data_IF_166712791282
#
_entry.id   IF_166712791282
#
_cell.length_a   1.000
_cell.length_b   1.000
_cell.length_c   1.000
_cell.angle_alpha   90.00
_cell.angle_beta   90.00
_cell.angle_gamma   90.00
#
_symmetry.space_group_name_H-M   'P 1'
#
loop_
_entity.id
_entity.type
_entity.pdbx_description
1 polymer ?
#
# COMPACT_ATOMS: atom_id res chain seq x y z
N UNK A 1 1.13 7.21 -1.29
CA UNK A 1 0.89 8.70 -0.19
C UNK A 1 0.44 9.06 -0.20
N UNK A 2 0.16 10.63 0.18
CA UNK A 2 -1.35 11.33 0.21
C UNK A 2 -0.50 12.70 -0.51
N UNK A 3 0.53 12.69 -0.76
CA UNK A 3 1.42 13.95 -1.63
C UNK A 3 2.00 13.14 -3.04
N UNK A 4 2.70 13.82 -3.75
CA UNK A 4 3.36 13.44 -5.06
C UNK A 4 2.50 13.08 -5.90
N UNK A 5 2.64 12.47 -7.28
CA UNK A 5 1.89 12.41 -8.45
C UNK A 5 0.97 11.37 -8.37
N UNK A 6 0.26 10.93 -8.64
CA UNK A 6 -1.02 9.51 -8.91
C UNK A 6 -0.30 8.60 -9.48
N UNK A 7 -0.03 7.20 -8.92
CA UNK A 7 0.29 6.16 -10.05
C UNK A 7 -0.90 5.30 -11.24
N UNK A 8 -1.75 6.39 -11.45
CA UNK A 8 -2.43 6.13 -12.87
C UNK A 8 -1.21 6.28 -14.08
N UNK A 9 -0.16 6.35 -14.22
CA UNK A 9 0.84 6.02 -14.96
C UNK A 9 1.97 4.89 -14.12
N UNK A 10 1.54 4.09 -14.63
CA UNK A 10 2.90 3.49 -13.86
C UNK A 10 4.53 3.49 -14.00
N UNK A 11 5.47 3.85 -12.86
CA UNK A 11 6.93 3.99 -12.92
C UNK A 11 7.13 2.94 -12.80
N UNK A 12 8.00 2.08 -13.32
CA UNK A 12 8.97 0.85 -13.59
C UNK A 12 10.56 1.68 -14.04
N UNK A 13 11.22 0.64 -12.87
CA UNK A 13 12.53 1.00 -12.68
C UNK A 13 13.39 -0.28 -11.57
N UNK A 14 14.90 -0.28 -11.95
CA UNK A 14 14.98 -1.05 -10.72
C UNK A 14 15.45 0.04 -9.69
N UNK A 15 15.83 -0.90 -8.68
CA UNK A 15 15.93 -0.17 -7.19
C UNK A 15 17.36 -0.20 -6.36
N UNK A 16 17.77 1.03 -5.66
CA UNK A 16 18.86 1.00 -5.29
C UNK A 16 18.57 1.52 -3.80
N UNK A 17 18.93 1.49 -2.52
CA UNK A 17 18.85 1.72 -1.88
C UNK A 17 19.93 2.54 -1.16
N UNK A 18 19.03 4.01 -0.42
CA UNK A 18 19.76 5.44 0.12
C UNK A 18 21.01 5.08 1.19
N UNK A 19 21.76 5.41 0.79
CA UNK A 19 22.49 5.76 2.06
C UNK A 19 22.56 7.04 2.59
N UNK A 20 22.54 7.70 3.66
CA UNK A 20 22.56 9.05 4.48
C UNK A 20 24.11 9.04 5.03
N UNK A 21 24.20 10.44 5.77
CA UNK A 21 25.24 10.74 6.30
C UNK A 21 25.35 10.27 7.99
N UNK A 22 23.82 9.78 8.36
CA UNK A 22 23.83 9.81 9.87
C UNK A 22 22.93 8.84 10.12
N UNK A 23 23.40 8.13 11.30
CA UNK A 23 22.58 6.43 11.28
C UNK A 23 21.18 7.43 11.94
N UNK A 24 20.41 6.20 12.12
CA UNK A 24 20.56 5.15 11.05
C UNK A 24 20.02 5.74 9.67
N UNK A 25 21.67 5.21 8.54
CA UNK A 25 21.68 5.42 7.36
C UNK A 25 20.77 5.54 6.71
N UNK A 26 19.92 4.57 5.97
CA UNK A 26 18.94 4.22 5.04
C UNK A 26 17.57 4.89 5.13
N UNK A 27 17.61 5.71 6.41
CA UNK A 27 16.22 6.49 6.26
C UNK A 27 16.14 7.86 5.70
N UNK A 28 16.91 8.43 4.57
CA UNK A 28 17.19 9.54 3.69
C UNK A 28 16.48 11.17 4.68
N UNK A 29 17.11 11.12 6.00
CA UNK A 29 16.42 11.77 6.29
C UNK A 29 17.75 12.79 6.74
N UNK A 30 19.20 12.80 6.71
CA UNK A 30 20.24 13.69 6.24
C UNK A 30 20.73 13.51 4.99
N UNK A 31 22.16 14.18 4.68
CA UNK A 31 22.53 14.20 3.16
C UNK A 31 22.73 12.78 2.55
N UNK A 32 22.53 12.81 1.36
CA UNK A 32 22.59 11.35 1.06
C UNK A 32 23.67 11.34 0.29
N UNK A 33 24.65 10.11 0.84
CA UNK A 33 26.18 9.61 0.27
C UNK A 33 26.28 9.40 -1.19
N UNK A 34 24.94 8.29 -1.45
CA UNK A 34 25.10 7.65 -2.97
C UNK A 34 24.26 8.13 -3.94
N UNK A 35 24.21 9.65 -3.81
CA UNK A 35 23.54 10.29 -4.71
C UNK A 35 23.36 9.52 -6.34
N UNK A 36 24.55 9.03 -6.82
CA UNK A 36 24.50 8.78 -8.20
C UNK A 36 24.25 7.80 -8.39
N UNK A 37 24.17 6.98 -7.53
CA UNK A 37 23.02 5.29 -7.55
C UNK A 37 21.94 5.68 -7.74
N UNK A 38 21.07 6.55 -7.05
CA UNK A 38 20.10 6.50 -6.95
C UNK A 38 19.21 7.33 -8.09
N UNK A 39 20.10 7.62 -9.67
CA UNK A 39 19.84 8.55 -11.01
C UNK A 39 18.76 7.38 -11.60
N UNK A 40 17.86 7.70 -11.99
CA UNK A 40 16.95 7.29 -12.88
C UNK A 40 16.58 5.77 -11.84
N UNK A 41 16.34 5.64 -10.81
CA UNK A 41 15.85 4.50 -10.53
C UNK A 41 14.83 4.73 -8.67
N UNK A 42 14.49 3.46 -8.26
CA UNK A 42 13.53 3.61 -7.18
C UNK A 42 14.09 3.57 -5.90
N UNK A 43 14.30 4.40 -5.27
CA UNK A 43 15.05 4.71 -3.98
C UNK A 43 14.26 3.91 -3.14
N UNK A 44 14.92 3.06 -2.29
CA UNK A 44 14.68 2.54 -1.21
C UNK A 44 15.59 2.91 0.42
N UNK A 45 14.16 3.72 1.23
CA UNK A 45 14.25 4.16 2.31
C UNK A 45 13.56 3.63 3.48
N UNK A 46 14.17 3.32 4.45
CA UNK A 46 13.56 3.16 5.57
C UNK A 46 12.47 4.76 6.45
N UNK A 47 11.05 4.00 7.29
CA UNK A 47 10.73 4.34 7.99
C UNK A 47 11.21 5.09 9.19
N UNK A 48 11.31 6.68 9.36
CA UNK A 48 11.73 6.65 10.97
C UNK A 48 11.97 8.45 10.87
N UNK A 49 12.22 9.00 12.25
CA UNK A 49 12.82 10.36 12.18
C UNK A 49 12.35 11.55 11.86
N UNK A 50 12.56 11.73 10.87
CA UNK A 50 11.96 12.72 9.33
C UNK A 50 10.32 12.19 8.68
N UNK A 51 9.83 13.52 8.36
CA UNK A 51 8.69 13.36 7.47
C UNK A 51 8.79 12.11 6.75
N UNK A 52 7.86 11.66 5.87
CA UNK A 52 7.68 11.29 5.12
C UNK A 52 8.13 12.21 3.59
N UNK A 53 7.51 12.98 3.40
CA UNK A 53 8.16 13.59 2.04
C UNK A 53 9.07 14.74 1.80
N UNK A 54 9.79 14.75 3.26
CA UNK A 54 11.11 14.83 3.16
C UNK A 54 11.92 13.82 2.92
N UNK A 55 11.95 12.60 3.17
CA UNK A 55 12.58 11.60 2.55
C UNK A 55 12.15 11.41 0.77
N UNK A 56 10.83 11.92 0.42
CA UNK A 56 10.80 11.34 -0.93
C UNK A 56 11.42 12.89 -1.69
N UNK A 57 11.54 14.13 -1.06
CA UNK A 57 12.15 15.05 -1.85
C UNK A 57 13.90 14.68 -1.60
N UNK A 58 14.29 14.43 -0.98
CA UNK A 58 15.56 13.99 -0.74
C UNK A 58 16.04 12.92 -1.79
N UNK A 59 15.18 11.75 -1.79
CA UNK A 59 15.53 10.92 -3.26
C UNK A 59 15.17 11.82 -4.29
N UNK A 60 14.16 12.29 -4.83
CA UNK A 60 14.47 13.22 -5.83
C UNK A 60 15.33 13.75 -5.82
N UNK A 61 15.76 14.88 -5.19
CA UNK A 61 17.43 15.72 -5.45
C UNK A 61 18.22 15.06 -6.09
N UNK A 62 17.93 13.53 -5.49
CA UNK A 62 19.81 13.00 -5.62
C UNK A 62 18.79 11.58 -7.28
N UNK A 63 17.61 12.13 -7.77
CA UNK A 63 17.49 11.94 -9.06
C UNK A 63 16.77 10.54 -9.48
N UNK A 64 16.09 10.22 -8.10
CA UNK A 64 15.33 8.91 -8.16
C UNK A 64 14.10 9.01 -8.59
N UNK A 65 12.89 8.13 -9.64
CA UNK A 65 12.61 8.51 -10.43
C UNK A 65 11.37 8.11 -9.31
N UNK A 66 10.73 6.93 -8.37
CA UNK A 66 10.07 7.22 -7.35
C UNK A 66 10.80 6.66 -6.70
N UNK A 67 9.82 6.47 -4.92
CA UNK A 67 10.02 6.08 -3.52
C UNK A 67 9.29 4.63 -2.87
N UNK A 68 10.58 3.94 -2.49
CA UNK A 68 10.02 2.71 -1.33
C UNK A 68 9.89 3.14 -0.09
N UNK A 69 9.40 3.06 0.63
CA UNK A 69 9.36 3.31 2.23
C UNK A 69 9.40 2.23 2.55
N UNK A 70 10.43 1.97 3.49
CA UNK A 70 9.99 0.06 4.08
C UNK A 70 9.63 0.39 5.55
N UNK A 71 8.88 0.04 6.10
CA UNK A 71 7.62 -0.07 7.13
C UNK A 71 8.83 -0.43 8.48
N UNK A 72 9.35 0.59 9.00
CA UNK A 72 10.22 -1.07 10.25
C UNK A 72 9.34 -1.32 11.57
N UNK A 73 8.27 -0.95 11.38
CA UNK A 73 6.80 -1.63 12.46
C UNK A 73 6.48 -3.16 11.72
N UNK A 74 6.39 -4.03 13.21
CA UNK A 74 5.66 -5.05 12.00
C UNK A 74 3.67 -4.99 12.36
N UNK A 75 3.55 -3.91 11.65
CA UNK A 75 2.57 -3.52 11.36
C UNK A 75 1.83 -3.15 9.65
N UNK A 76 0.87 -3.40 9.10
CA UNK A 76 0.70 -3.44 7.58
C UNK A 76 1.31 -1.39 7.20
N UNK A 77 1.35 -1.73 6.15
CA UNK A 77 1.38 -0.25 5.39
C UNK A 77 0.69 0.64 5.92
N UNK A 78 1.08 1.41 6.21
CA UNK A 78 -0.07 3.52 5.93
C UNK A 78 0.03 3.90 4.65
N UNK A 79 -0.70 4.78 4.50
CA UNK A 79 -0.59 6.12 4.03
C UNK A 79 -0.17 7.17 4.24
N UNK A 80 1.30 7.23 3.75
CA UNK A 80 2.04 8.40 4.18
C UNK A 80 1.44 9.53 4.17
N UNK A 81 1.54 10.77 5.35
CA UNK A 81 1.01 12.23 4.89
C UNK A 81 1.58 13.05 5.13
N UNK A 82 1.78 13.83 4.11
CA UNK A 82 2.40 14.99 3.89
C UNK A 82 1.73 16.20 3.74
N UNK A 83 1.80 17.72 3.72
CA UNK A 83 1.81 19.00 3.32
C UNK A 83 2.85 19.29 2.48
N UNK A 84 2.84 19.23 0.78
CA UNK A 84 3.63 19.97 0.26
C UNK A 84 3.67 18.89 -1.22
N UNK A 85 4.54 19.27 -2.60
CA UNK A 85 4.56 18.40 -3.71
C UNK A 85 5.71 17.89 -3.84
N UNK A 86 6.23 16.84 -4.23
CA UNK A 86 7.39 16.32 -5.27
C UNK A 86 6.70 15.68 -6.44
N UNK A 87 7.64 15.65 -7.23
CA UNK A 87 7.35 14.98 -8.68
C UNK A 87 7.20 13.57 -8.84
N UNK A 88 7.58 12.94 -8.08
CA UNK A 88 8.16 11.36 -7.92
C UNK A 88 6.93 10.46 -7.02
N UNK A 89 6.32 9.85 -7.20
CA UNK A 89 5.81 8.93 -6.60
C UNK A 89 6.22 8.38 -5.41
N UNK A 90 5.55 8.20 -4.33
CA UNK A 90 6.36 7.09 -3.25
C UNK A 90 4.69 6.41 -2.71
N UNK A 91 5.21 4.81 -2.24
CA UNK A 91 4.70 3.85 -1.49
C UNK A 91 5.07 3.47 -0.68
N UNK A 92 4.52 2.74 0.49
CA UNK A 92 5.22 2.04 1.35
C UNK A 92 4.84 0.64 1.12
N UNK A 93 5.57 -0.26 1.80
CA UNK A 93 5.94 -1.29 2.01
C UNK A 93 5.94 -2.30 3.42
N UNK A 94 5.48 -3.48 3.48
CA UNK A 94 5.74 -4.38 4.55
C UNK A 94 7.58 -4.25 4.88
N UNK A 95 7.82 -4.47 6.49
CA UNK A 95 9.18 -4.31 6.68
C UNK A 95 9.33 -5.99 6.63
N UNK A 96 8.53 -6.95 5.87
CA UNK A 96 8.93 -8.24 5.62
C UNK A 96 9.70 -7.92 4.08
N UNK A 97 8.83 -7.60 3.43
CA UNK A 97 9.13 -7.50 1.74
C UNK A 97 10.01 -6.24 2.01
N UNK A 98 10.71 -5.47 3.10
CA UNK A 98 11.44 -4.65 2.75
C UNK A 98 12.84 -5.55 2.80
N UNK A 99 12.94 -6.08 4.03
CA UNK A 99 13.82 -7.10 4.25
C UNK A 99 14.11 -7.95 2.97
N UNK A 100 13.53 -8.36 2.26
CA UNK A 100 13.40 -9.47 1.64
C UNK A 100 14.05 -8.43 0.30
N UNK A 101 13.96 -7.23 -0.34
CA UNK A 101 14.21 -6.47 -1.47
C UNK A 101 16.02 -6.14 -0.68
N UNK A 102 15.78 -5.66 0.12
CA UNK A 102 17.15 -5.77 1.00
C UNK A 102 18.15 -6.84 0.63
N UNK A 103 17.68 -8.00 1.04
CA UNK A 103 18.55 -9.55 1.30
C UNK A 103 18.98 -9.31 -0.28
N UNK A 104 17.95 -9.52 -1.13
CA UNK A 104 18.54 -9.74 -2.58
C UNK A 104 19.87 -8.62 -2.75
N UNK A 105 19.30 -7.69 -3.08
CA UNK A 105 20.46 -6.09 -2.96
C UNK A 105 21.59 -6.22 -2.77
N UNK A 106 21.61 -7.01 -0.55
CA UNK A 106 23.11 -7.34 -0.85
C UNK A 106 23.98 -8.40 -1.13
N UNK A 107 23.35 -9.34 -1.77
CA UNK A 107 23.76 -10.68 -2.13
C UNK A 107 24.40 -10.16 -3.96
N UNK A 108 23.96 -9.27 -4.14
CA UNK A 108 24.83 -8.25 -5.87
C UNK A 108 23.59 -8.77 -6.64
N UNK A 109 22.47 -8.83 -6.13
CA UNK A 109 21.56 -9.26 -7.58
C UNK A 109 20.31 -7.95 -7.55
N UNK A 110 20.32 -7.49 -8.94
CA UNK A 110 19.07 -6.38 -8.93
C UNK A 110 17.81 -6.70 -8.78
N UNK A 111 16.89 -5.62 -8.44
CA UNK A 111 15.57 -5.75 -8.08
C UNK A 111 14.90 -4.69 -9.29
N UNK A 112 13.82 -5.11 -9.73
CA UNK A 112 12.85 -4.41 -10.52
C UNK A 112 11.69 -4.02 -10.05
N UNK A 113 11.24 -3.36 -10.00
CA UNK A 113 9.81 -2.95 -9.54
C UNK A 113 8.84 -1.95 -10.19
N UNK A 114 7.63 -2.24 -10.25
CA UNK A 114 6.70 -1.09 -11.35
C UNK A 114 5.84 -0.87 -10.07
N UNK A 115 5.79 0.50 -9.53
CA UNK A 115 4.91 1.51 -8.67
C UNK A 115 3.67 1.86 -9.83
N UNK A 116 2.45 1.13 -9.21
CA UNK A 116 1.41 1.12 -9.94
C UNK A 116 0.09 1.13 -9.14
N UNK A 117 -0.84 2.28 -9.41
CA UNK A 117 -2.04 1.96 -8.81
C UNK A 117 -2.61 1.07 -9.40
N UNK A 118 -3.43 0.25 -8.16
CA UNK A 118 -4.05 -0.95 -8.77
C UNK A 118 -5.80 -0.34 -8.78
N UNK A 119 -6.00 -0.78 -10.59
CA UNK A 119 -7.14 -0.56 -10.62
C UNK A 119 -8.81 -0.50 -9.32
N UNK A 120 -8.99 0.43 -9.70
CA UNK A 120 -10.40 1.10 -8.17
C UNK A 120 -10.60 -0.41 -7.71
N UNK A 121 -11.00 -0.06 -6.59
CA UNK A 121 -11.49 -1.17 -5.94
C UNK A 121 -12.73 -1.92 -6.45
N UNK A 122 -12.71 -3.40 -6.71
CA UNK A 122 -13.39 -4.09 -6.89
C UNK A 122 -14.87 -4.06 -6.64
N UNK A 123 -15.91 -3.27 -7.15
CA UNK A 123 -17.05 -3.81 -6.75
C UNK A 123 -17.39 -4.58 -6.14
N UNK A 124 -18.04 -4.63 -5.15
CA UNK A 124 -18.36 -5.83 -4.38
C UNK A 124 -19.31 -6.63 -5.01
N UNK A 125 -20.17 -6.39 -5.76
CA UNK A 125 -20.65 -7.43 -6.99
C UNK A 125 -19.92 -8.30 -7.39
N UNK A 126 -18.33 -7.90 -7.40
CA UNK A 126 -17.41 -8.88 -8.62
C UNK A 126 -16.85 -9.97 -7.29
N UNK A 127 -17.26 -10.28 -5.70
CA UNK A 127 -16.65 -10.60 -5.29
C UNK A 127 -17.57 -11.88 -4.66
N UNK A 128 -17.37 -13.16 -5.51
CA UNK A 128 -18.45 -14.10 -4.92
C UNK A 128 -18.93 -14.44 -3.28
N UNK A 129 -18.00 -14.05 -2.59
CA UNK A 129 -18.66 -14.29 -1.03
C UNK A 129 -19.51 -13.00 -0.74
N UNK A 130 -19.40 -11.76 -0.99
CA UNK A 130 -20.25 -10.66 -0.87
C UNK A 130 -21.54 -11.09 -1.77
N UNK A 131 -21.67 -12.18 -2.63
CA UNK A 131 -22.80 -12.29 -4.10
C UNK A 131 -23.50 -13.29 -3.24
N UNK A 132 -22.70 -14.33 -2.49
CA UNK A 132 -23.43 -15.39 -1.82
C UNK A 132 -24.32 -14.83 -0.63
N UNK A 133 -23.16 -13.90 0.51
CA UNK A 133 -23.76 -13.33 1.33
C UNK A 133 -25.35 -12.69 1.20
N UNK A 134 -25.18 -12.04 -0.14
CA UNK A 134 -26.44 -11.18 -0.06
C UNK A 134 -27.83 -12.13 -0.74
N UNK A 135 -27.29 -13.32 -1.71
CA UNK A 135 -28.15 -14.37 -1.62
C UNK A 135 -28.76 -15.05 -0.67
N UNK A 136 -27.85 -15.04 0.64
CA UNK A 136 -28.44 -15.69 1.70
C UNK A 136 -29.23 -14.91 2.42
N UNK A 137 -29.48 -13.35 2.56
CA UNK A 137 -30.60 -13.13 3.07
C UNK A 137 -31.78 -13.03 1.88
N UNK A 138 -31.74 -12.99 1.06
CA UNK A 138 -33.00 -13.38 0.02
C UNK A 138 -33.43 -14.47 0.10
N UNK A 139 -32.67 -15.38 0.51
CA UNK A 139 -33.16 -16.71 0.78
C UNK A 139 -33.78 -17.24 2.19
N UNK A 140 -33.36 -16.56 2.99
CA UNK A 140 -33.43 -16.52 4.70
C UNK A 140 -35.05 -15.78 4.67
N UNK A 141 -35.01 -14.18 4.13
CA UNK A 141 -36.33 -13.53 4.25
C UNK A 141 -37.63 -14.50 3.66
N UNK A 142 -37.30 -14.79 2.31
CA UNK A 142 -38.41 -15.39 1.66
C UNK A 142 -38.82 -16.47 2.12
N UNK A 143 -37.92 -17.93 2.54
CA UNK A 143 -38.12 -18.99 3.54
C UNK A 143 -39.24 -18.68 4.47
N UNK A 144 -38.94 -17.49 5.79
CA UNK A 144 -39.27 -17.41 6.80
C UNK A 144 -40.65 -16.46 6.60
N UNK A 145 -40.42 -14.98 5.93
CA UNK A 145 -41.55 -14.22 5.61
C UNK A 145 -42.46 -14.29 4.19
N UNK A 146 -41.70 -15.20 3.58
CA UNK A 146 -42.43 -14.95 1.98
C UNK A 146 -41.88 -14.25 1.28
N UNK A 147 -43.16 -13.60 0.37
CA UNK A 147 -42.44 -13.05 -0.88
C UNK A 147 -43.26 -11.76 -0.69
N UNK A 148 -43.93 -11.48 0.13
CA UNK A 148 -45.10 -10.37 0.53
C UNK A 148 -44.75 -9.83 1.78
N UNK A 149 -43.61 -10.46 2.53
CA UNK A 149 -43.10 -9.71 3.72
C UNK A 149 -41.25 -10.18 3.79
N UNK A 150 -40.61 -9.48 3.42
CA UNK A 150 -39.32 -9.21 2.63
C UNK A 150 -38.76 -8.75 4.09
N UNK A 151 -39.24 -8.19 5.07
CA UNK A 151 -38.64 -7.44 6.57
C UNK A 151 -38.81 -8.37 7.72
N UNK A 152 -39.31 -9.62 7.32
CA UNK A 152 -39.69 -10.37 8.70
C UNK A 152 -38.75 -10.78 9.20
N UNK A 153 -37.55 -10.72 9.17
CA UNK A 153 -36.51 -11.12 10.25
C UNK A 153 -35.76 -9.53 10.67
N UNK A 154 -36.13 -8.45 10.37
CA UNK A 154 -35.93 -7.35 10.70
C UNK A 154 -36.27 -6.75 12.25
N UNK A 155 -35.12 -7.45 13.37
CA UNK A 155 -35.41 -7.60 14.67
C UNK A 155 -34.09 -7.50 15.36
N UNK A 156 -34.01 -7.56 16.82
CA UNK A 156 -32.92 -6.51 17.75
C UNK A 156 -31.74 -7.86 17.60
N UNK A 157 -32.52 -9.11 17.34
CA UNK A 157 -31.66 -10.50 18.20
C UNK A 157 -31.96 -11.35 16.35
N UNK A 158 -31.71 -10.73 14.93
CA UNK A 158 -32.04 -11.51 13.78
C UNK A 158 -30.45 -11.90 13.82
N UNK A 159 -30.93 -13.35 13.14
CA UNK A 159 -29.72 -14.48 13.13
C UNK A 159 -29.38 -13.84 11.43
N UNK A 160 -30.02 -13.43 10.21
CA UNK A 160 -29.94 -13.14 8.93
C UNK A 160 -28.62 -13.07 8.56
N UNK A 161 -27.93 -12.46 9.17
CA UNK A 161 -26.15 -12.22 8.77
C UNK A 161 -25.50 -13.11 9.07
N UNK A 162 -25.56 -13.79 10.44
CA UNK A 162 -24.87 -15.05 10.34
C UNK A 162 -25.36 -16.00 9.49
N UNK A 163 -26.81 -16.26 9.15
CA UNK A 163 -27.28 -17.05 8.28
C UNK A 163 -26.27 -17.11 7.10
N UNK A 164 -26.64 -15.90 6.31
CA UNK A 164 -25.86 -15.29 5.40
C UNK A 164 -24.26 -15.95 5.04
N UNK A 165 -23.37 -15.57 6.04
CA UNK A 165 -22.21 -16.03 6.17
C UNK A 165 -22.30 -17.27 6.26
N UNK A 166 -23.41 -18.21 6.47
CA UNK A 166 -22.80 -19.50 6.66
C UNK A 166 -23.21 -20.55 5.28
N UNK A 167 -23.68 -19.39 4.59
CA UNK A 167 -24.30 -20.77 3.10
C UNK A 167 -23.28 -20.45 2.03
#
# INVERSE_FOLDING_TARGET
ATFGPSLSTPVTGYTAIVIDAVDPTLNACDSILNASDLVGKIAIVERGDCPYLGKVIAAELAGAVGVIVINTLDSPPIAMGGSGGTNIPAVMISKADGELIKSILAAGDSVQVTLAQTPAVRDGSLDNGIIAHEYGHGLSNRLTGGGSNPDCLWHAEQGGEGWSDWL
#
